data_IF_431330799158
#
_entry.id   IF_431330799158
#
_cell.length_a   1.000
_cell.length_b   1.000
_cell.length_c   1.000
_cell.angle_alpha   90.00
_cell.angle_beta   90.00
_cell.angle_gamma   90.00
#
_symmetry.space_group_name_H-M   'P 1'
#
loop_
_entity.id
_entity.type
_entity.pdbx_description
1 polymer ?
#
# COMPACT_ATOMS: atom_id res chain seq x y z
N UNK A 1 -24.84 29.11 36.64
CA UNK A 1 -22.94 29.73 36.49
C UNK A 1 -22.46 28.15 36.03
N UNK A 2 -22.45 27.48 37.55
CA UNK A 2 -21.52 26.25 38.04
C UNK A 2 -22.09 24.82 37.04
N UNK A 3 -23.20 24.50 36.81
CA UNK A 3 -23.94 23.93 35.51
C UNK A 3 -23.26 23.89 34.53
N UNK A 4 -23.13 25.11 33.94
CA UNK A 4 -22.80 25.30 32.62
C UNK A 4 -21.41 25.18 32.49
N UNK A 5 -19.97 25.16 33.15
CA UNK A 5 -19.15 25.07 33.42
C UNK A 5 -18.46 23.72 33.69
N UNK A 6 -19.36 23.04 34.63
CA UNK A 6 -19.68 21.44 33.98
C UNK A 6 -19.63 20.87 33.08
N UNK A 7 -20.59 20.79 32.20
CA UNK A 7 -20.91 20.67 31.22
C UNK A 7 -19.85 21.06 30.01
N UNK A 8 -19.15 22.06 30.38
CA UNK A 8 -18.52 21.85 29.64
C UNK A 8 -16.65 21.59 29.58
N UNK A 9 -16.54 21.20 30.45
CA UNK A 9 -15.43 20.45 30.82
C UNK A 9 -15.81 19.22 30.72
N UNK A 10 -17.29 18.61 30.71
CA UNK A 10 -17.05 17.45 30.32
C UNK A 10 -17.06 17.19 28.87
N UNK A 11 -17.45 18.40 27.71
CA UNK A 11 -17.07 18.35 26.36
C UNK A 11 -16.15 18.27 26.33
N UNK A 12 -14.88 18.87 26.47
CA UNK A 12 -13.28 19.05 26.95
C UNK A 12 -13.02 17.42 27.19
N UNK A 13 -13.04 16.82 28.23
CA UNK A 13 -12.60 16.02 28.33
C UNK A 13 -13.40 14.50 27.48
N UNK A 14 -14.19 14.78 26.85
CA UNK A 14 -14.54 13.49 25.90
C UNK A 14 -13.73 13.84 24.25
N UNK A 15 -12.83 15.08 23.94
CA UNK A 15 -12.18 15.00 23.06
C UNK A 15 -10.94 14.26 22.94
N UNK A 16 -10.30 14.09 23.91
CA UNK A 16 -8.74 13.62 23.84
C UNK A 16 -8.52 12.20 23.53
N UNK A 17 -8.14 11.73 22.26
CA UNK A 17 -7.51 10.56 21.99
C UNK A 17 -7.98 9.64 21.70
N UNK A 18 -8.32 9.72 20.05
CA UNK A 18 -8.67 9.72 19.00
C UNK A 18 -7.67 8.69 18.34
N UNK A 19 -6.98 7.47 18.11
CA UNK A 19 -5.67 6.97 17.72
C UNK A 19 -6.08 6.32 16.32
N UNK A 20 -5.98 7.53 14.99
CA UNK A 20 -6.65 6.90 13.94
C UNK A 20 -5.13 6.21 13.65
N UNK A 21 -5.63 4.65 12.83
CA UNK A 21 -4.56 3.89 12.84
C UNK A 21 -3.18 4.47 12.06
N UNK A 22 -2.02 4.60 12.42
CA UNK A 22 -0.57 5.34 11.83
C UNK A 22 0.18 3.95 11.56
N UNK A 23 -0.04 2.67 11.81
CA UNK A 23 0.97 1.86 11.76
C UNK A 23 0.32 1.22 9.61
N UNK A 24 1.39 1.93 8.79
CA UNK A 24 1.53 1.11 7.79
C UNK A 24 2.65 -0.09 7.85
N UNK A 25 1.90 -0.81 7.64
CA UNK A 25 2.82 -2.30 7.31
C UNK A 25 3.23 -2.87 6.21
N UNK A 26 4.34 -2.03 5.69
CA UNK A 26 5.39 -2.41 4.25
C UNK A 26 5.90 -3.55 4.16
N UNK A 27 6.09 -4.45 3.46
CA UNK A 27 6.40 -5.97 3.23
C UNK A 27 7.03 -5.17 2.35
N UNK A 28 8.55 -5.53 2.74
CA UNK A 28 9.63 -5.21 2.57
C UNK A 28 10.25 -6.83 1.91
N UNK A 29 10.47 -6.53 -0.05
CA UNK A 29 10.85 -7.52 -0.45
C UNK A 29 12.76 -7.36 -0.23
N UNK A 30 13.56 -8.20 0.07
CA UNK A 30 14.92 -8.54 0.16
C UNK A 30 15.60 -8.34 -0.96
N UNK A 31 15.24 -8.04 -2.31
CA UNK A 31 15.25 -7.95 -4.05
C UNK A 31 14.35 -6.90 -4.27
N UNK A 32 14.61 -5.79 -4.43
CA UNK A 32 13.62 -4.57 -5.37
C UNK A 32 14.00 -4.78 -6.66
N UNK A 33 14.20 -5.08 -7.31
CA UNK A 33 14.76 -4.92 -8.75
C UNK A 33 14.26 -6.04 -9.35
N UNK A 34 13.83 -7.25 -8.86
CA UNK A 34 13.64 -8.41 -9.07
C UNK A 34 11.55 -7.88 -9.76
N UNK A 35 11.14 -6.69 -9.16
CA UNK A 35 10.28 -5.91 -9.23
C UNK A 35 9.80 -5.30 -10.72
N UNK A 36 11.36 -5.28 -11.61
CA UNK A 36 11.05 -4.31 -12.83
C UNK A 36 10.72 -5.22 -14.13
N UNK A 37 9.86 -4.72 -14.90
CA UNK A 37 9.84 -5.41 -15.76
C UNK A 37 11.30 -5.57 -16.92
N UNK A 38 11.76 -6.74 -17.10
CA UNK A 38 13.01 -7.46 -17.87
C UNK A 38 12.83 -6.97 -19.61
N UNK A 39 11.49 -6.50 -19.69
CA UNK A 39 11.34 -5.99 -21.33
C UNK A 39 10.13 -4.77 -21.27
N UNK A 40 10.68 -4.32 -22.36
CA UNK A 40 9.77 -3.16 -22.21
C UNK A 40 8.14 -3.39 -23.43
N UNK A 41 8.17 -4.89 -24.03
CA UNK A 41 7.22 -4.80 -24.36
C UNK A 41 5.58 -5.21 -23.18
N UNK A 42 6.05 -5.95 -22.18
CA UNK A 42 5.42 -6.62 -21.24
C UNK A 42 5.39 -5.02 -20.30
N UNK A 43 6.45 -4.49 -20.22
CA UNK A 43 6.41 -3.11 -19.60
C UNK A 43 5.35 -1.97 -20.29
N UNK A 44 5.59 -1.76 -21.14
CA UNK A 44 4.70 -1.32 -22.05
C UNK A 44 3.02 -1.46 -22.11
N UNK A 45 2.66 -2.80 -21.72
CA UNK A 45 1.61 -3.25 -21.05
C UNK A 45 1.02 -3.20 -20.02
N UNK A 46 1.89 -2.52 -19.01
CA UNK A 46 1.96 -3.03 -17.99
C UNK A 46 1.43 -4.07 -16.90
N UNK A 47 3.18 -4.36 -17.17
CA UNK A 47 3.48 -5.70 -16.61
C UNK A 47 2.47 -7.03 -16.80
N UNK A 48 1.86 -7.04 -18.52
CA UNK A 48 1.44 -8.07 -18.39
C UNK A 48 1.83 -9.65 -19.05
N UNK A 49 3.44 -9.64 -19.16
CA UNK A 49 3.78 -10.46 -19.55
C UNK A 49 3.54 -12.27 -19.41
N UNK A 50 2.27 -12.49 -18.65
CA UNK A 50 1.53 -13.69 -18.53
C UNK A 50 1.05 -14.27 -19.86
N UNK A 51 -0.10 -13.32 -20.15
CA UNK A 51 -0.96 -13.28 -21.07
C UNK A 51 -0.32 -13.20 -22.18
N UNK A 52 1.21 -12.99 -22.95
CA UNK A 52 1.85 -12.96 -23.79
C UNK A 52 2.62 -14.15 -24.49
N UNK A 53 2.12 -14.64 -26.06
CA UNK A 53 2.60 -15.64 -26.39
C UNK A 53 3.88 -15.37 -26.06
N UNK A 54 5.06 -16.77 -25.89
CA UNK A 54 6.18 -17.00 -25.24
C UNK A 54 7.19 -16.42 -26.15
N UNK A 55 8.25 -15.86 -25.36
CA UNK A 55 9.19 -15.18 -25.58
C UNK A 55 10.78 -15.51 -25.07
N UNK A 56 11.80 -14.63 -25.35
CA UNK A 56 12.48 -14.74 -24.11
C UNK A 56 12.93 -14.26 -22.86
N UNK A 57 12.06 -13.19 -22.95
CA UNK A 57 11.49 -12.75 -21.44
C UNK A 57 10.22 -13.78 -20.51
N UNK A 58 9.98 -14.96 -20.63
CA UNK A 58 8.95 -15.72 -20.72
C UNK A 58 9.48 -16.60 -19.33
N UNK A 59 11.07 -16.27 -19.32
CA UNK A 59 11.88 -17.23 -18.01
C UNK A 59 11.42 -16.23 -16.63
N UNK A 60 11.53 -15.12 -17.05
CA UNK A 60 11.18 -13.58 -15.64
C UNK A 60 8.81 -13.81 -15.72
N UNK A 61 8.11 -14.26 -16.55
CA UNK A 61 6.62 -13.97 -16.63
C UNK A 61 6.29 -15.58 -15.89
N UNK A 62 6.23 -16.31 -16.78
CA UNK A 62 6.20 -17.66 -16.59
C UNK A 62 7.12 -18.73 -17.43
N UNK A 63 7.54 -19.65 -16.19
CA UNK A 63 8.31 -21.00 -17.51
C UNK A 63 7.79 -21.98 -17.13
N UNK A 64 6.70 -21.96 -18.58
CA UNK A 64 5.80 -22.97 -18.78
C UNK A 64 6.29 -23.92 -20.26
#
# INVERSE_FOLDING_TARGET
>A
MKKLMVAFAGLLAGITYTYAQNSINIVTTAVPFLRISPDARSGGMGDMGIALSPDANSVFWNQA
#
